data_IF_452609931677
#
_entry.id   IF_452609931677
#
_cell.length_a   1.000
_cell.length_b   1.000
_cell.length_c   1.000
_cell.angle_alpha   90.00
_cell.angle_beta   90.00
_cell.angle_gamma   90.00
#
_symmetry.space_group_name_H-M   'P 1'
#
loop_
_entity.id
_entity.type
_entity.pdbx_description
1 polymer ?
#
# COMPACT_ATOMS: atom_id res chain seq x y z
N UNK A 1 13.32 -12.71 -7.67
CA UNK A 1 13.65 -12.10 -9.31
C UNK A 1 14.37 -11.35 -9.49
N UNK A 2 13.85 -9.54 -9.18
CA UNK A 2 14.45 -8.60 -9.31
C UNK A 2 15.88 -8.10 -8.67
N UNK A 3 16.11 -8.73 -7.62
CA UNK A 3 17.37 -9.08 -7.26
C UNK A 3 18.51 -9.63 -7.83
N UNK A 4 17.70 -10.79 -8.58
CA UNK A 4 19.11 -11.75 -8.82
C UNK A 4 19.17 -11.09 -10.26
N UNK A 5 18.22 -10.73 -11.30
CA UNK A 5 17.85 -10.41 -12.92
C UNK A 5 18.92 -9.47 -12.65
N UNK A 6 19.52 -8.57 -11.83
CA UNK A 6 19.55 -6.76 -11.74
C UNK A 6 21.43 -7.39 -11.39
N UNK A 7 21.71 -8.66 -10.62
CA UNK A 7 22.81 -8.90 -10.55
C UNK A 7 23.34 -8.21 -8.89
N UNK A 8 22.42 -7.74 -7.81
CA UNK A 8 22.73 -7.37 -6.75
C UNK A 8 22.69 -7.97 -5.87
N UNK A 9 23.58 -7.10 -4.76
CA UNK A 9 24.07 -8.34 -3.71
C UNK A 9 23.17 -7.67 -2.65
N UNK A 10 22.90 -8.63 -1.63
CA UNK A 10 21.74 -8.21 -0.57
C UNK A 10 23.19 -7.90 0.56
N UNK A 11 24.21 -7.71 0.42
CA UNK A 11 24.85 -7.16 1.87
C UNK A 11 25.22 -6.17 1.34
N UNK A 12 25.09 -5.46 0.64
CA UNK A 12 25.51 -4.15 0.00
C UNK A 12 24.77 -3.01 0.47
N UNK A 13 25.04 -1.89 0.52
CA UNK A 13 24.60 -0.70 0.78
C UNK A 13 23.87 0.05 -0.36
N UNK A 14 22.65 0.11 -0.58
CA UNK A 14 22.20 1.41 -2.25
C UNK A 14 22.16 2.41 -1.59
N UNK A 15 22.89 3.72 -1.78
CA UNK A 15 22.76 4.96 -1.20
C UNK A 15 21.46 5.43 -1.79
N UNK A 16 20.77 5.09 -3.27
CA UNK A 16 19.29 5.43 -3.44
C UNK A 16 18.18 4.77 -2.78
N UNK A 17 18.56 3.90 -2.32
CA UNK A 17 17.74 3.00 -0.98
C UNK A 17 17.53 3.33 0.07
N UNK A 18 19.05 3.18 0.92
CA UNK A 18 18.84 3.80 1.92
C UNK A 18 20.34 4.44 2.47
N UNK A 19 21.14 5.04 3.16
CA UNK A 19 21.91 5.72 3.59
C UNK A 19 23.19 4.78 4.60
N UNK A 20 22.18 4.01 5.25
CA UNK A 20 22.78 3.01 5.96
C UNK A 20 22.55 1.54 5.85
N UNK A 21 21.23 0.70 5.55
CA UNK A 21 20.61 -0.12 5.68
C UNK A 21 21.09 -0.86 4.12
N UNK A 22 21.58 -2.26 4.41
CA UNK A 22 22.03 -3.26 3.33
C UNK A 22 20.75 -3.25 2.96
N UNK A 23 20.82 -3.95 1.55
CA UNK A 23 19.57 -4.30 0.75
C UNK A 23 18.53 -5.51 1.34
N UNK A 24 19.49 -6.33 1.53
CA UNK A 24 18.74 -7.57 2.61
C UNK A 24 18.27 -7.33 3.77
N UNK A 25 18.68 -6.10 4.56
CA UNK A 25 17.59 -5.56 5.99
C UNK A 25 16.49 -4.62 5.50
N UNK A 26 16.54 -4.02 4.43
CA UNK A 26 15.54 -3.40 3.87
C UNK A 26 14.33 -4.11 3.23
N UNK A 27 14.70 -5.16 2.66
CA UNK A 27 13.76 -6.16 2.20
C UNK A 27 13.29 -7.25 3.65
N UNK A 28 13.63 -7.33 4.43
CA UNK A 28 13.20 -7.95 5.84
C UNK A 28 12.42 -7.29 6.42
N UNK A 29 12.57 -5.60 6.15
CA UNK A 29 11.60 -5.23 6.86
C UNK A 29 10.07 -5.65 7.41
N UNK A 30 9.36 -5.96 8.41
CA UNK A 30 8.50 -6.91 8.87
C UNK A 30 7.57 -6.09 8.17
N UNK A 31 6.15 -6.89 7.85
CA UNK A 31 4.80 -6.20 7.81
C UNK A 31 3.93 -5.87 8.73
N UNK A 32 3.81 -4.90 9.44
CA UNK A 32 3.08 -3.90 10.17
C UNK A 32 1.92 -5.17 10.71
N UNK A 33 1.72 -5.22 12.00
CA UNK A 33 0.50 -5.81 12.47
C UNK A 33 -1.08 -4.82 12.92
N UNK A 34 -2.06 -4.96 12.27
CA UNK A 34 -2.73 -3.59 11.92
C UNK A 34 -3.97 -4.39 13.15
N UNK A 35 -4.46 -5.30 13.41
CA UNK A 35 -5.33 -5.99 13.62
C UNK A 35 -5.88 -5.03 14.98
N UNK A 36 -4.87 -4.36 16.34
CA UNK A 36 -5.63 -3.25 17.31
C UNK A 36 -6.29 -2.52 16.42
N UNK A 37 -5.27 -1.72 16.20
CA UNK A 37 -5.96 -0.46 15.19
C UNK A 37 -7.21 -0.40 14.27
N UNK A 38 -7.37 -1.86 12.99
CA UNK A 38 -8.31 -1.71 12.50
C UNK A 38 -9.58 -2.05 13.27
N UNK A 39 -9.60 -3.15 14.38
CA UNK A 39 -10.35 -3.21 15.08
C UNK A 39 -11.28 -2.12 16.19
N UNK A 40 -9.96 -1.20 16.33
CA UNK A 40 -10.68 -0.11 17.00
C UNK A 40 -11.62 1.26 15.50
N UNK A 41 -10.80 1.24 14.87
CA UNK A 41 -11.98 1.55 13.92
C UNK A 41 -12.73 1.27 13.49
N UNK A 42 -13.19 -0.04 13.06
CA UNK A 42 -14.38 -1.31 13.16
C UNK A 42 -15.20 -0.67 14.28
N UNK A 43 -14.88 -0.45 15.47
CA UNK A 43 -15.81 -0.24 15.99
C UNK A 43 -16.76 0.83 16.61
N UNK A 44 -16.02 2.34 15.90
CA UNK A 44 -16.22 3.82 16.04
C UNK A 44 -16.85 4.25 14.68
N UNK A 45 -16.47 3.38 13.35
CA UNK A 45 -16.80 3.97 12.59
C UNK A 45 -17.57 2.94 11.31
N UNK A 46 -18.10 3.47 10.26
CA UNK A 46 -19.22 2.58 9.59
C UNK A 46 -17.65 2.22 8.19
N UNK A 47 -17.63 0.95 8.54
CA UNK A 47 -16.63 -0.08 7.89
C UNK A 47 -17.17 -0.77 7.02
N UNK A 48 -17.21 -0.61 5.57
CA UNK A 48 -17.93 -1.27 4.87
C UNK A 48 -17.10 -2.36 3.71
N UNK A 49 -15.84 -2.17 4.01
CA UNK A 49 -14.54 -3.27 3.79
C UNK A 49 -12.90 -2.86 4.32
N UNK A 50 -11.88 -4.12 4.42
CA UNK A 50 -10.79 -4.16 5.07
C UNK A 50 -10.32 -5.14 3.70
N UNK A 51 -9.19 -4.23 3.15
CA UNK A 51 -8.36 -4.89 2.29
C UNK A 51 -6.82 -5.21 2.70
N UNK A 52 -6.20 -6.18 2.99
CA UNK A 52 -4.29 -6.29 3.09
C UNK A 52 -3.74 -6.19 1.69
N UNK A 53 -3.07 -5.04 1.73
CA UNK A 53 -2.56 -5.32 0.06
C UNK A 53 -1.26 -6.23 0.52
N UNK A 54 -1.27 -7.11 -0.05
CA UNK A 54 -0.29 -8.22 -0.49
C UNK A 54 -0.17 -8.42 -2.06
N UNK A 55 1.01 -9.50 -2.20
CA UNK A 55 0.66 -9.89 -3.56
C UNK A 55 -0.24 -9.83 -4.69
N UNK A 56 -0.34 -9.67 -5.49
CA UNK A 56 -1.12 -8.99 -6.69
C UNK A 56 -1.72 -7.52 -6.55
N UNK A 57 -1.39 -6.89 -5.45
CA UNK A 57 -1.07 -5.72 -5.03
C UNK A 57 -2.61 -4.93 -4.82
N UNK A 58 -2.58 -3.51 -5.48
CA UNK A 58 -4.05 -2.82 -5.52
C UNK A 58 -5.20 -3.40 -6.65
N UNK A 59 -4.63 -4.20 -7.51
CA UNK A 59 -5.94 -4.86 -8.29
C UNK A 59 -6.72 -5.80 -8.10
N UNK A 60 -5.98 -6.62 -7.42
CA UNK A 60 -6.46 -8.05 -6.83
C UNK A 60 -6.81 -8.18 -5.66
N UNK A 61 -6.52 -6.85 -4.79
CA UNK A 61 -6.71 -7.08 -2.97
C UNK A 61 -8.13 -5.75 -2.87
N UNK A 62 -7.80 -4.61 -3.78
CA UNK A 62 -9.48 -3.94 -2.98
C UNK A 62 -10.63 -4.39 -3.96
N UNK A 63 -10.73 -4.87 -4.97
CA UNK A 63 -11.78 -5.19 -5.34
C UNK A 63 -12.47 -6.87 -4.85
N UNK A 64 -11.65 -7.09 -3.61
CA UNK A 64 -12.53 -8.24 -2.93
C UNK A 64 -13.06 -7.77 -1.74
N UNK A 65 -13.70 -6.61 -1.92
CA UNK A 65 -14.09 -5.88 -0.47
C UNK A 65 -14.99 -4.92 -1.28
N UNK A 66 -15.37 -4.89 -2.73
CA UNK A 66 -16.16 -4.08 -3.40
C UNK A 66 -17.44 -4.77 -3.84
N UNK A 67 -18.37 -4.51 -4.52
CA UNK A 67 -19.62 -5.11 -4.77
C UNK A 67 -19.76 -5.31 -6.36
N UNK A 68 -20.29 -6.03 -6.85
CA UNK A 68 -20.62 -6.06 -8.04
C UNK A 68 -21.07 -4.60 -8.52
N UNK A 69 -20.37 -4.22 -10.24
CA UNK A 69 -20.27 -2.77 -10.72
C UNK A 69 -19.47 -2.08 -9.91
N UNK A 70 -19.04 -2.04 -9.00
CA UNK A 70 -18.27 -1.38 -8.53
C UNK A 70 -16.61 -1.13 -8.65
N UNK A 71 -15.60 -0.06 -8.68
CA UNK A 71 -14.39 0.34 -8.78
C UNK A 71 -13.80 0.72 -7.89
N UNK A 72 -12.51 1.09 -7.92
CA UNK A 72 -11.93 2.43 -6.96
C UNK A 72 -11.15 2.63 -7.84
N UNK A 73 -11.09 4.19 -7.51
CA UNK A 73 -10.21 5.18 -8.44
C UNK A 73 -9.54 5.87 -7.41
N UNK A 74 -7.90 5.38 -7.05
CA UNK A 74 -6.52 5.62 -6.15
C UNK A 74 -5.64 7.06 -7.03
N UNK A 75 -5.52 8.05 -6.25
CA UNK A 75 -4.43 9.17 -6.28
C UNK A 75 -3.57 8.82 -6.40
N UNK A 76 -2.31 8.47 -7.49
CA UNK A 76 -1.05 8.85 -7.18
C UNK A 76 -0.39 9.61 -6.38
N UNK A 77 0.82 9.74 -5.47
CA UNK A 77 1.21 11.26 -5.00
C UNK A 77 0.20 11.62 -3.97
N UNK A 78 -1.04 10.85 -3.44
CA UNK A 78 -1.71 11.16 -2.01
C UNK A 78 -0.87 10.48 -0.82
N UNK A 79 -0.21 9.36 -1.00
CA UNK A 79 0.92 8.66 -0.07
C UNK A 79 2.61 8.96 -0.60
N UNK A 80 3.26 8.56 0.35
CA UNK A 80 4.51 8.61 0.21
C UNK A 80 4.95 7.07 -0.40
N UNK A 81 5.49 7.23 -1.64
CA UNK A 81 5.97 5.86 -2.36
C UNK A 81 7.20 5.66 -1.69
N UNK A 82 7.35 4.54 -0.72
CA UNK A 82 8.89 4.57 -0.55
C UNK A 82 9.99 3.67 -1.27
N UNK A 83 10.92 4.30 -0.71
CA UNK A 83 12.16 4.34 -1.96
C UNK A 83 12.84 2.74 -2.46
N UNK A 84 12.30 1.39 -1.49
CA UNK A 84 12.51 0.46 -2.00
C UNK A 84 11.43 0.16 -3.52
N UNK A 85 10.19 0.47 -3.54
CA UNK A 85 9.68 0.45 -4.84
C UNK A 85 9.95 1.56 -5.93
N UNK A 86 10.60 2.38 -6.02
CA UNK A 86 10.83 3.20 -7.02
C UNK A 86 12.39 2.17 -7.54
N UNK A 87 13.23 1.86 -6.10
CA UNK A 87 14.34 1.33 -6.78
C UNK A 87 14.00 -0.29 -7.51
N UNK A 88 13.15 -0.96 -6.51
CA UNK A 88 12.51 -2.32 -7.65
C UNK A 88 12.17 -2.02 -8.83
N UNK A 89 11.59 -0.99 -9.04
CA UNK A 89 11.17 -0.63 -10.50
C UNK A 89 12.03 -0.57 -11.71
N UNK A 90 12.96 0.72 -11.36
CA UNK A 90 14.22 0.94 -12.21
C UNK A 90 15.07 -0.46 -12.26
N UNK A 91 15.29 -0.95 -11.17
CA UNK A 91 16.35 -2.11 -11.16
C UNK A 91 15.56 -3.62 -12.04
N UNK A 92 14.12 -3.62 -11.73
CA UNK A 92 13.44 -4.92 -12.33
C UNK A 92 13.25 -4.28 -13.91
N UNK A 93 13.16 -2.70 -14.17
CA UNK A 93 12.65 -2.42 -15.41
C UNK A 93 11.23 -2.69 -15.61
N UNK A 94 10.11 -2.08 -14.59
CA UNK A 94 9.08 -2.49 -14.10
C UNK A 94 7.94 -2.11 -14.98
N UNK A 95 7.14 -1.42 -15.77
CA UNK A 95 6.49 -1.30 -15.91
C UNK A 95 5.39 0.02 -14.80
N UNK A 96 5.65 1.42 -14.94
CA UNK A 96 5.14 1.82 -13.39
C UNK A 96 3.61 1.33 -13.34
N UNK A 97 2.97 1.31 -13.68
CA UNK A 97 1.51 0.88 -13.75
C UNK A 97 1.23 -0.50 -13.25
N UNK A 98 2.53 -1.46 -13.80
CA UNK A 98 2.64 -3.10 -13.39
C UNK A 98 3.19 -2.64 -11.84
N UNK A 99 3.69 -1.94 -11.53
CA UNK A 99 4.46 -2.14 -9.94
C UNK A 99 2.83 -1.98 -9.08
N UNK A 100 1.93 -1.51 -9.11
CA UNK A 100 0.78 -1.32 -8.31
C UNK A 100 -0.10 -2.65 -8.78
N UNK A 101 0.33 -3.26 -9.65
CA UNK A 101 -0.41 -4.91 -9.51
C UNK A 101 0.90 -5.83 -8.79
N UNK A 102 1.88 -5.43 -8.85
CA UNK A 102 2.59 -6.62 -8.27
C UNK A 102 3.00 -6.35 -6.96
N UNK A 103 3.20 -4.87 -6.16
CA UNK A 103 3.29 -4.17 -4.76
C UNK A 103 2.57 -3.43 -4.29
N UNK A 104 2.17 -3.57 -3.24
CA UNK A 104 1.17 -2.60 -1.91
C UNK A 104 2.15 -1.37 -2.22
N UNK A 105 3.10 -0.91 -2.87
CA UNK A 105 3.44 0.61 -3.03
C UNK A 105 3.61 1.41 -1.71
N UNK A 106 3.98 0.88 -0.71
CA UNK A 106 3.85 1.21 0.80
C UNK A 106 2.70 1.31 1.65
N UNK A 107 1.46 1.11 0.86
CA UNK A 107 -0.11 0.92 1.49
C UNK A 107 -0.31 -0.80 1.91
N UNK A 108 0.09 -0.66 3.36
CA UNK A 108 0.13 -2.54 3.31
C UNK A 108 -1.68 -3.07 3.60
N UNK A 109 -2.29 -1.51 3.96
CA UNK A 109 -4.19 -1.85 4.69
C UNK A 109 -4.98 -0.76 3.56
N UNK A 110 -5.80 -0.84 3.09
CA UNK A 110 -7.19 0.03 2.68
C UNK A 110 -8.53 -0.21 3.75
N UNK A 111 -8.94 1.03 3.50
CA UNK A 111 -10.33 0.69 4.88
C UNK A 111 -11.55 1.17 3.74
N UNK A 112 -12.62 0.95 3.54
CA UNK A 112 -13.33 1.19 2.60
C UNK A 112 -14.40 1.80 3.71
N UNK A 113 -15.13 3.01 3.58
CA UNK A 113 -16.39 3.75 4.61
C UNK A 113 -16.21 5.01 3.61
N UNK A 114 -17.63 5.56 4.35
CA UNK A 114 -17.96 6.48 4.19
C UNK A 114 -17.21 8.15 4.50
N UNK A 115 -17.17 8.99 3.83
CA UNK A 115 -16.34 9.90 3.56
C UNK A 115 -16.17 10.53 4.97
N UNK A 116 -17.82 10.89 5.38
CA UNK A 116 -18.13 11.47 6.90
C UNK A 116 -17.28 10.69 8.04
N UNK A 117 -16.92 9.27 7.75
CA UNK A 117 -15.75 8.60 8.86
C UNK A 117 -14.56 9.02 8.77
N UNK A 118 -14.27 8.89 7.57
CA UNK A 118 -12.69 9.34 7.07
C UNK A 118 -11.91 9.81 8.14
N UNK A 119 -12.02 11.13 8.65
CA UNK A 119 -10.84 11.43 9.20
C UNK A 119 -10.96 11.32 10.72
N UNK A 120 -12.32 10.55 11.12
CA UNK A 120 -12.24 10.29 12.56
C UNK A 120 -11.34 8.55 12.69
N UNK A 121 -11.80 7.89 11.73
CA UNK A 121 -10.84 7.26 11.55
C UNK A 121 -9.13 7.35 11.04
N UNK A 122 -8.70 8.11 10.45
CA UNK A 122 -7.55 9.40 10.47
C UNK A 122 -6.72 9.13 11.87
N UNK A 123 -8.12 9.92 12.92
CA UNK A 123 -7.42 9.95 14.22
C UNK A 123 -7.01 8.91 15.09
N UNK A 124 -8.19 7.81 14.91
CA UNK A 124 -7.81 6.71 15.36
C UNK A 124 -6.56 5.78 15.11
N UNK A 125 -6.10 5.86 13.67
CA UNK A 125 -4.87 4.77 13.19
C UNK A 125 -3.90 5.68 13.64
N UNK A 126 -3.74 7.33 14.31
CA UNK A 126 -2.27 7.83 14.60
C UNK A 126 -2.50 7.77 15.93
N UNK A 127 -3.24 7.60 16.86
CA UNK A 127 -3.30 7.13 18.33
C UNK A 127 -2.27 5.88 18.37
N UNK A 128 -2.59 5.12 17.28
CA UNK A 128 -1.88 3.81 17.31
C UNK A 128 -0.45 3.71 16.56
N UNK A 129 -0.05 4.86 16.34
CA UNK A 129 1.37 5.42 15.62
C UNK A 129 1.26 4.72 13.47
N UNK A 130 0.15 4.66 13.37
CA UNK A 130 0.08 4.64 12.11
C UNK A 130 -0.26 5.64 11.24
N UNK A 131 0.34 6.11 10.13
CA UNK A 131 -0.10 7.04 9.35
C UNK A 131 -0.72 6.41 8.03
N UNK A 132 -2.47 7.25 8.57
CA UNK A 132 -2.85 7.04 7.41
C UNK A 132 -3.48 8.39 6.94
N UNK A 133 -4.55 8.33 5.07
CA UNK A 133 -4.63 9.45 4.61
C UNK A 133 -5.66 8.76 3.31
N UNK A 134 -6.56 9.57 3.06
CA UNK A 134 -7.32 9.21 1.87
C UNK A 134 -6.76 9.45 0.98
N UNK A 135 -6.61 7.88 0.13
CA UNK A 135 -5.63 7.63 -1.02
C UNK A 135 -7.02 7.33 -2.29
N UNK A 136 -7.70 7.45 -1.74
CA UNK A 136 -8.95 7.18 -3.04
C UNK A 136 -10.10 7.12 -2.68
N UNK A 137 -11.42 6.63 -3.94
CA UNK A 137 -12.67 6.51 -3.36
C UNK A 137 -13.61 4.95 -4.15
N UNK A 138 -14.18 4.70 -3.62
CA UNK A 138 -15.13 3.78 -4.35
C UNK A 138 -15.92 4.58 -6.07
N UNK A 139 -15.92 3.84 -6.87
CA UNK A 139 -16.65 4.67 -8.30
C UNK A 139 -17.37 3.06 -8.54
N UNK A 140 -18.21 3.91 -10.10
CA UNK A 140 -19.37 2.89 -10.38
C UNK A 140 -17.71 2.31 -11.54
N UNK A 141 -17.81 1.24 -12.14
CA UNK A 141 -17.12 0.95 -13.22
C UNK A 141 -15.82 0.27 -12.70
N UNK A 142 -15.19 0.58 -13.59
CA UNK A 142 -13.38 0.19 -13.62
C UNK A 142 -12.51 0.32 -12.88
N UNK A 143 -11.25 -0.20 -12.40
CA UNK A 143 -10.58 0.26 -11.20
C UNK A 143 -9.69 1.07 -12.36
N UNK A 144 -9.54 2.47 -11.29
CA UNK A 144 -8.47 3.55 -12.07
C UNK A 144 -7.32 3.96 -10.88
N UNK A 145 -5.90 4.15 -11.30
CA UNK A 145 -4.83 4.79 -10.65
C UNK A 145 -4.87 5.83 -11.39
N UNK A 146 -4.66 6.83 -10.93
CA UNK A 146 -4.64 8.27 -11.76
C UNK A 146 -3.78 9.21 -11.11
#
# INVERSE_FOLDING_TARGET
KVVSDAGLDLHTVYPELSADKKLGEVLLTPTRIYVKQVLEVIKNCDVHGVAHITGGGFDENIPRILKEGQGFSVTEGSWEILPVFQCLEKWGNIPHREMFNIFNMGIGMVIAMPAADAEKAIAILAKHGNKAQIIGKVIEGENEII
#
